data_IF_585764366125
#
_entry.id   IF_585764366125
#
_cell.length_a   1.000
_cell.length_b   1.000
_cell.length_c   1.000
_cell.angle_alpha   90.00
_cell.angle_beta   90.00
_cell.angle_gamma   90.00
#
_symmetry.space_group_name_H-M   'P 1'
#
loop_
_entity.id
_entity.type
_entity.pdbx_description
1 polymer ?
#
# COMPACT_ATOMS: atom_id res chain seq x y z
N UNK A 1 34.39 -23.60 -22.78
CA UNK A 1 34.05 -24.92 -23.33
C UNK A 1 33.12 -25.56 -21.32
N UNK A 2 31.85 -25.88 -21.61
CA UNK A 2 30.72 -26.39 -20.57
C UNK A 2 31.54 -27.91 -20.50
N UNK A 3 32.09 -28.84 -19.60
CA UNK A 3 32.27 -30.32 -19.21
C UNK A 3 30.70 -30.96 -19.49
N UNK A 4 29.75 -30.66 -18.58
CA UNK A 4 28.77 -31.29 -18.20
C UNK A 4 27.60 -30.41 -19.04
N UNK A 5 26.16 -30.97 -19.10
CA UNK A 5 25.41 -30.24 -18.86
C UNK A 5 24.77 -29.93 -17.99
N UNK A 6 24.78 -30.45 -16.59
CA UNK A 6 24.70 -29.99 -15.28
C UNK A 6 25.32 -28.29 -14.74
N UNK A 7 26.65 -28.52 -15.35
CA UNK A 7 27.41 -26.98 -15.56
C UNK A 7 26.76 -25.98 -16.11
N UNK A 8 26.59 -26.78 -17.29
CA UNK A 8 25.83 -25.60 -18.02
C UNK A 8 24.77 -25.07 -17.43
N UNK A 9 23.74 -26.10 -17.27
CA UNK A 9 22.61 -25.39 -16.31
C UNK A 9 22.84 -24.69 -15.28
N UNK A 10 23.55 -24.90 -14.04
CA UNK A 10 23.83 -24.13 -13.09
C UNK A 10 24.24 -22.90 -13.16
N UNK A 11 25.56 -22.72 -14.27
CA UNK A 11 26.31 -21.48 -14.72
C UNK A 11 25.25 -20.50 -15.27
N UNK A 12 24.29 -21.25 -16.32
CA UNK A 12 23.17 -20.10 -16.83
C UNK A 12 22.30 -19.68 -16.10
N UNK A 13 21.34 -20.25 -15.00
CA UNK A 13 20.84 -19.85 -13.61
C UNK A 13 21.27 -18.61 -13.35
N UNK A 14 22.93 -19.04 -13.21
CA UNK A 14 23.13 -17.88 -11.87
C UNK A 14 23.54 -16.86 -12.92
N UNK A 15 24.27 -16.81 -14.21
CA UNK A 15 23.55 -15.86 -15.13
C UNK A 15 22.52 -14.94 -15.41
N UNK A 16 21.89 -15.79 -15.34
CA UNK A 16 20.06 -15.19 -15.53
C UNK A 16 19.79 -14.46 -14.39
N UNK A 17 20.08 -14.97 -12.91
CA UNK A 17 19.58 -14.61 -11.52
C UNK A 17 20.51 -12.75 -11.66
N UNK A 18 21.60 -12.95 -11.79
CA UNK A 18 22.57 -11.96 -12.27
C UNK A 18 21.64 -10.97 -12.52
N UNK A 19 21.59 -11.21 -13.85
CA UNK A 19 20.61 -10.22 -14.88
C UNK A 19 19.09 -10.19 -14.46
N UNK A 20 18.61 -10.99 -13.81
CA UNK A 20 17.33 -10.76 -13.25
C UNK A 20 17.24 -10.60 -12.18
N UNK A 21 17.97 -9.67 -11.49
CA UNK A 21 17.94 -9.44 -9.99
C UNK A 21 16.79 -9.37 -9.11
N UNK A 22 15.72 -8.24 -10.33
CA UNK A 22 14.10 -8.21 -9.36
C UNK A 22 13.33 -9.26 -9.66
N UNK A 23 13.03 -10.67 -10.14
CA UNK A 23 12.55 -11.82 -9.65
C UNK A 23 13.06 -12.37 -8.55
N UNK A 24 12.27 -12.14 -7.84
CA UNK A 24 12.63 -12.91 -6.00
C UNK A 24 12.18 -14.52 -6.66
N UNK A 25 13.10 -15.51 -6.46
CA UNK A 25 13.37 -16.73 -6.29
C UNK A 25 12.16 -17.47 -7.52
N UNK A 26 12.19 -16.72 -8.48
CA UNK A 26 11.60 -17.69 -9.98
C UNK A 26 12.15 -18.57 -10.62
N UNK A 27 11.17 -19.61 -10.54
CA UNK A 27 11.72 -21.05 -11.26
C UNK A 27 12.41 -20.92 -12.14
N UNK A 28 13.44 -21.16 -12.81
CA UNK A 28 14.04 -21.48 -14.10
C UNK A 28 14.14 -22.95 -14.50
N UNK A 29 13.55 -22.73 -15.94
CA UNK A 29 13.23 -24.22 -16.47
C UNK A 29 13.96 -24.03 -17.76
N UNK A 30 14.69 -25.20 -18.28
CA UNK A 30 14.83 -25.12 -19.31
C UNK A 30 13.86 -26.29 -20.38
N UNK A 31 13.01 -25.91 -21.09
CA UNK A 31 12.42 -26.02 -22.24
C UNK A 31 12.35 -25.71 -24.07
N UNK A 32 11.59 -26.25 -24.97
CA UNK A 32 12.01 -26.64 -26.14
C UNK A 32 10.36 -26.97 -26.61
N UNK A 33 10.33 -25.82 -27.16
CA UNK A 33 8.68 -25.92 -28.32
C UNK A 33 8.79 -26.72 -29.24
N UNK A 34 9.88 -26.53 -30.24
CA UNK A 34 10.08 -27.37 -31.23
C UNK A 34 10.26 -28.98 -30.82
N UNK A 35 10.66 -29.26 -30.14
CA UNK A 35 10.81 -30.89 -29.91
C UNK A 35 9.73 -31.45 -29.13
N UNK A 36 9.40 -30.08 -27.87
CA UNK A 36 8.24 -30.49 -27.07
C UNK A 36 9.16 -30.58 -25.59
N UNK A 37 9.65 -30.63 -25.36
CA UNK A 37 10.90 -31.11 -24.22
C UNK A 37 10.41 -29.88 -22.90
N UNK A 38 10.40 -31.26 -21.94
CA UNK A 38 9.96 -29.88 -20.53
C UNK A 38 8.76 -29.14 -20.55
N UNK A 39 7.91 -28.80 -21.60
CA UNK A 39 6.49 -28.53 -21.73
C UNK A 39 5.17 -28.38 -20.43
N UNK A 40 5.58 -29.41 -20.25
CA UNK A 40 4.12 -30.07 -19.54
C UNK A 40 5.00 -29.45 -17.60
N UNK A 41 6.41 -29.48 -17.35
CA UNK A 41 6.76 -29.06 -16.02
C UNK A 41 7.07 -28.11 -16.47
N UNK A 42 7.06 -26.76 -17.66
CA UNK A 42 6.71 -25.81 -17.40
C UNK A 42 5.05 -25.27 -16.84
N UNK A 43 4.12 -25.65 -17.80
CA UNK A 43 2.43 -25.83 -17.01
C UNK A 43 2.32 -26.08 -15.97
N UNK A 44 2.80 -27.60 -14.93
CA UNK A 44 2.80 -27.75 -13.92
C UNK A 44 3.77 -26.32 -13.18
N UNK A 45 4.61 -26.09 -13.35
CA UNK A 45 5.50 -24.51 -12.59
C UNK A 45 4.32 -23.81 -12.11
N UNK A 46 3.88 -23.36 -13.51
CA UNK A 46 3.11 -21.78 -13.87
C UNK A 46 1.48 -22.36 -12.88
N UNK A 47 1.39 -23.26 -12.73
CA UNK A 47 -0.31 -23.89 -11.83
C UNK A 47 0.12 -23.44 -10.35
N UNK A 48 1.58 -24.04 -10.22
CA UNK A 48 2.17 -24.26 -8.79
C UNK A 48 1.91 -22.78 -8.16
N UNK A 49 2.98 -21.82 -9.48
CA UNK A 49 3.11 -20.66 -9.53
C UNK A 49 1.43 -19.76 -8.51
N UNK A 50 0.99 -20.08 -9.55
CA UNK A 50 -0.71 -19.27 -9.60
C UNK A 50 -1.17 -19.97 -7.68
N UNK A 51 -0.99 -21.08 -7.33
CA UNK A 51 -1.68 -21.52 -6.15
C UNK A 51 -0.97 -20.55 -5.03
N UNK A 52 0.22 -20.45 -5.36
CA UNK A 52 1.42 -19.65 -4.19
C UNK A 52 0.74 -18.14 -4.44
N UNK A 53 0.25 -17.95 -5.30
CA UNK A 53 0.29 -16.55 -5.54
C UNK A 53 -1.58 -16.19 -4.61
N UNK A 54 -2.22 -16.80 -4.40
CA UNK A 54 -3.51 -16.99 -3.56
C UNK A 54 -3.31 -17.51 -1.99
N UNK A 55 -2.13 -17.31 -1.52
CA UNK A 55 -1.79 -17.77 -0.32
C UNK A 55 -2.48 -16.63 0.50
N UNK A 56 -3.18 -17.16 1.51
CA UNK A 56 -3.55 -16.00 3.11
C UNK A 56 -2.35 -16.10 3.73
N UNK A 57 -1.78 -15.23 4.31
CA UNK A 57 -0.86 -15.18 5.63
C UNK A 57 -1.40 -14.57 6.61
N UNK A 58 -1.61 -15.22 7.83
CA UNK A 58 -2.19 -14.84 8.94
C UNK A 58 -1.23 -13.53 9.70
N UNK A 59 -2.31 -12.62 9.92
CA UNK A 59 -1.58 -11.17 9.95
C UNK A 59 -0.44 -11.19 11.65
N UNK A 60 -0.87 -12.53 12.35
CA UNK A 60 0.19 -12.60 13.46
C UNK A 60 1.01 -12.86 13.33
N UNK A 61 1.59 -14.32 12.36
CA UNK A 61 2.76 -14.21 11.60
C UNK A 61 3.25 -13.44 10.55
N UNK A 62 2.80 -12.57 10.19
CA UNK A 62 3.56 -11.58 9.07
C UNK A 62 4.09 -11.03 10.47
N UNK A 63 3.70 -10.13 11.23
CA UNK A 63 4.02 -9.42 12.71
C UNK A 63 5.23 -9.51 13.10
N UNK A 64 4.99 -10.53 13.52
CA UNK A 64 6.14 -11.97 14.07
C UNK A 64 7.13 -11.53 13.50
N UNK A 65 6.81 -11.81 12.01
CA UNK A 65 8.36 -11.97 11.13
C UNK A 65 8.40 -10.46 10.59
N UNK A 66 7.67 -9.86 10.81
CA UNK A 66 8.38 -8.25 10.37
C UNK A 66 9.42 -7.96 11.61
N UNK A 67 9.13 -8.03 12.85
CA UNK A 67 9.58 -8.26 14.20
C UNK A 67 11.09 -8.44 14.41
N UNK A 68 10.99 -10.08 14.42
CA UNK A 68 12.34 -11.00 14.16
C UNK A 68 12.76 -9.76 12.95
N UNK A 69 12.91 -9.48 11.64
CA UNK A 69 13.80 -9.20 10.80
C UNK A 69 14.22 -7.84 11.51
N UNK A 70 13.81 -6.92 11.95
CA UNK A 70 13.87 -5.58 12.68
C UNK A 70 14.97 -5.70 13.57
N UNK A 71 14.52 -6.64 14.55
CA UNK A 71 15.40 -7.11 15.86
C UNK A 71 17.20 -7.69 14.87
N UNK A 72 16.87 -8.71 13.75
CA UNK A 72 18.02 -8.66 13.59
C UNK A 72 18.88 -7.88 12.41
N UNK A 73 17.96 -6.89 11.62
CA UNK A 73 18.89 -6.19 10.95
C UNK A 73 17.78 -4.93 11.36
N UNK A 74 18.44 -3.81 11.93
CA UNK A 74 17.54 -2.46 12.25
C UNK A 74 18.16 -1.81 10.94
N UNK A 75 16.67 -1.10 11.05
CA UNK A 75 16.43 0.10 9.58
C UNK A 75 18.06 0.95 9.89
N UNK A 76 18.51 1.50 8.74
CA UNK A 76 19.34 2.68 8.74
C UNK A 76 18.64 3.86 9.31
N UNK A 77 19.01 4.48 9.99
CA UNK A 77 18.38 6.09 10.57
C UNK A 77 18.82 7.07 9.00
N UNK A 78 17.63 7.62 8.46
CA UNK A 78 17.76 8.80 7.71
C UNK A 78 17.32 9.92 8.53
N UNK A 79 17.87 11.11 8.37
CA UNK A 79 17.64 12.26 9.35
C UNK A 79 17.29 11.62 10.71
N UNK A 80 18.54 11.16 11.50
CA UNK A 80 18.22 10.62 13.10
C UNK A 80 16.88 10.16 13.14
N UNK A 81 16.14 9.52 12.73
CA UNK A 81 15.14 8.47 12.95
C UNK A 81 14.96 7.40 11.97
N UNK A 82 14.90 6.15 12.87
CA UNK A 82 15.07 4.74 12.38
C UNK A 82 14.16 4.55 11.82
N UNK A 83 13.31 3.50 10.30
CA UNK A 83 12.08 3.05 9.87
C UNK A 83 11.71 2.15 11.19
N UNK A 84 10.50 2.57 11.63
CA UNK A 84 9.65 1.64 12.58
C UNK A 84 8.18 1.08 11.94
N UNK A 85 7.94 -0.26 11.80
CA UNK A 85 6.76 -0.83 11.83
C UNK A 85 6.39 -0.73 12.62
N UNK A 86 4.78 -0.74 12.56
CA UNK A 86 4.19 -1.04 13.89
C UNK A 86 3.18 -2.59 13.76
N UNK A 87 2.71 -2.48 12.79
CA UNK A 87 1.75 -3.37 12.25
C UNK A 87 1.97 -3.17 11.08
N UNK A 88 1.52 -4.50 10.07
CA UNK A 88 1.37 -5.14 9.29
C UNK A 88 0.42 -6.07 8.71
N UNK A 89 -0.05 -5.94 7.37
CA UNK A 89 -1.18 -7.02 6.88
C UNK A 89 -1.11 -7.12 5.29
N UNK A 90 -2.09 -8.03 5.22
CA UNK A 90 -2.11 -8.54 3.63
C UNK A 90 -2.95 -7.48 3.20
N UNK A 91 -3.48 -7.12 2.21
CA UNK A 91 -4.27 -5.98 1.53
C UNK A 91 -4.48 -6.88 0.26
N UNK A 92 -3.71 -7.16 -0.45
CA UNK A 92 -4.28 -7.96 -1.20
C UNK A 92 -3.22 -9.11 -1.62
N UNK A 93 -4.01 -10.24 -2.64
CA UNK A 93 -3.26 -11.01 -3.38
C UNK A 93 -2.62 -11.61 -4.48
N UNK A 94 -3.32 -10.84 -5.56
CA UNK A 94 -2.41 -11.02 -6.95
C UNK A 94 -2.73 -9.43 -7.65
N UNK A 95 -1.50 -8.45 -7.65
CA UNK A 95 -0.07 -8.65 -6.49
C UNK A 95 -0.35 -8.78 -5.43
N UNK A 96 0.41 -9.57 -4.59
CA UNK A 96 0.63 -9.88 -3.35
C UNK A 96 1.40 -8.60 -2.49
N UNK A 97 0.56 -7.86 -1.43
CA UNK A 97 -0.02 -6.66 -1.59
C UNK A 97 0.33 -6.38 0.52
N UNK A 98 1.37 -5.83 0.84
CA UNK A 98 1.20 -5.88 2.33
C UNK A 98 0.83 -4.75 2.31
N UNK A 99 0.17 -4.12 3.39
CA UNK A 99 0.15 -2.48 4.23
C UNK A 99 1.15 -2.96 5.24
N UNK A 100 2.07 -1.65 5.18
CA UNK A 100 3.23 -1.53 6.41
C UNK A 100 2.76 -0.15 6.84
N UNK A 101 1.87 -0.10 8.45
CA UNK A 101 1.80 0.56 9.06
C UNK A 101 2.98 0.84 9.81
N UNK A 102 3.65 2.67 9.66
CA UNK A 102 5.16 2.96 10.01
C UNK A 102 4.86 4.25 10.71
N UNK A 103 6.45 4.21 10.95
CA UNK A 103 6.37 6.22 11.83
C UNK A 103 6.69 7.02 10.48
N UNK A 104 7.33 7.27 10.16
CA UNK A 104 7.01 8.14 8.24
C UNK A 104 7.20 6.86 6.77
N UNK A 105 6.81 7.07 6.25
CA UNK A 105 7.14 6.65 4.57
C UNK A 105 8.24 6.61 3.96
N UNK A 106 8.77 8.05 4.31
CA UNK A 106 10.09 8.73 3.90
C UNK A 106 11.26 8.05 4.21
N UNK A 107 11.09 6.92 5.14
CA UNK A 107 11.88 6.78 5.98
C UNK A 107 12.74 5.04 5.49
N UNK A 108 11.55 4.65 4.58
CA UNK A 108 12.12 3.34 4.08
C UNK A 108 13.20 3.56 3.70
N UNK A 109 14.38 2.98 3.24
CA UNK A 109 14.90 3.01 2.44
C UNK A 109 14.99 1.64 1.49
N UNK A 110 15.51 2.01 0.03
CA UNK A 110 15.10 0.60 -0.44
C UNK A 110 15.77 -0.42 -0.61
N UNK A 111 16.86 -0.15 0.04
CA UNK A 111 17.80 -1.83 0.68
C UNK A 111 16.81 -2.20 1.46
N UNK A 112 16.63 -1.34 2.51
CA UNK A 112 15.85 -2.05 3.34
C UNK A 112 14.55 -2.67 3.22
N UNK A 113 13.82 -1.98 2.07
CA UNK A 113 12.26 -2.91 1.46
C UNK A 113 13.12 -4.05 0.90
N UNK A 114 14.07 -3.90 0.30
CA UNK A 114 14.43 -5.41 -0.55
C UNK A 114 14.82 -6.78 1.03
N UNK A 115 15.22 -6.08 1.52
CA UNK A 115 15.35 -6.67 2.82
C UNK A 115 14.69 -7.26 3.10
N UNK A 116 13.24 -6.72 3.79
CA UNK A 116 12.00 -7.22 4.13
C UNK A 116 11.16 -7.87 3.06
N UNK A 117 11.51 -7.47 1.83
CA UNK A 117 10.61 -8.38 0.66
C UNK A 117 11.63 -9.55 0.72
N UNK A 118 12.56 -9.94 0.73
CA UNK A 118 13.48 -11.40 1.13
C UNK A 118 13.62 -12.14 1.66
N UNK A 119 13.11 -11.19 2.98
CA UNK A 119 12.48 -12.30 4.17
C UNK A 119 11.23 -12.83 4.25
N UNK A 120 10.49 -12.01 3.67
CA UNK A 120 9.14 -12.48 3.25
C UNK A 120 8.99 -13.69 2.50
N UNK A 121 9.50 -13.32 0.86
CA UNK A 121 9.31 -14.64 0.06
C UNK A 121 10.21 -15.82 0.56
N UNK A 122 11.32 -15.53 1.31
CA UNK A 122 11.87 -16.39 2.03
C UNK A 122 10.94 -17.50 2.76
N UNK A 123 10.51 -17.16 4.27
CA UNK A 123 9.68 -17.22 5.14
C UNK A 123 8.16 -17.95 4.73
N UNK A 124 7.64 -17.19 3.63
CA UNK A 124 6.10 -17.64 3.36
C UNK A 124 6.48 -18.48 1.72
N UNK A 125 7.61 -18.83 1.51
CA UNK A 125 7.54 -19.70 0.48
C UNK A 125 6.99 -18.79 -0.88
N UNK A 126 7.33 -18.13 -1.14
CA UNK A 126 6.62 -16.86 -2.33
C UNK A 126 7.42 -17.22 -3.58
N UNK A 127 8.53 -17.94 -3.73
CA UNK A 127 9.23 -18.06 -4.41
C UNK A 127 8.64 -17.51 -5.81
N UNK A 128 9.32 -17.09 -6.81
CA UNK A 128 8.56 -16.60 -7.51
C UNK A 128 7.26 -15.28 -7.71
N UNK A 129 7.06 -14.67 -6.85
CA UNK A 129 5.82 -13.86 -6.14
C UNK A 129 6.53 -12.72 -6.19
N UNK A 130 6.23 -11.56 -6.55
CA UNK A 130 6.75 -10.17 -6.32
C UNK A 130 5.30 -9.86 -5.14
N UNK A 131 6.38 -9.39 -3.82
CA UNK A 131 5.90 -8.68 -2.93
C UNK A 131 5.86 -7.11 -2.83
N UNK A 132 4.62 -6.55 -2.67
CA UNK A 132 4.63 -5.25 -2.89
C UNK A 132 4.34 -4.79 -1.56
N UNK A 133 4.87 -3.46 -1.04
CA UNK A 133 4.57 -2.69 0.27
C UNK A 133 3.80 -1.24 -0.25
N UNK A 134 2.58 -1.57 0.61
CA UNK A 134 1.96 -0.39 0.72
C UNK A 134 2.13 0.52 2.17
N UNK A 135 2.73 1.51 2.00
CA UNK A 135 3.39 2.06 3.15
C UNK A 135 1.99 3.06 4.17
N UNK A 136 1.90 3.50 5.40
CA UNK A 136 0.59 4.02 6.19
C UNK A 136 1.98 4.38 6.85
N UNK A 137 1.91 5.60 7.01
CA UNK A 137 2.79 6.97 7.96
C UNK A 137 1.88 7.47 8.85
N UNK A 138 2.51 7.68 10.32
CA UNK A 138 1.45 8.86 10.67
C UNK A 138 1.40 10.42 10.22
N UNK A 139 0.34 11.09 10.41
CA UNK A 139 -0.20 12.24 9.77
C UNK A 139 0.96 13.28 10.16
N UNK A 140 1.58 13.56 9.03
CA UNK A 140 2.84 15.00 9.31
C UNK A 140 1.95 15.42 10.44
N UNK A 141 2.56 16.43 11.34
CA UNK A 141 2.40 17.75 12.02
C UNK A 141 2.78 18.74 11.68
N UNK A 142 1.95 19.62 11.13
CA UNK A 142 1.73 20.95 10.60
C UNK A 142 2.28 22.07 11.56
N UNK A 143 3.32 22.60 11.58
CA UNK A 143 3.16 23.70 12.13
C UNK A 143 2.41 24.66 12.33
N UNK A 144 1.83 24.96 13.96
CA UNK A 144 0.80 25.71 14.09
C UNK A 144 -0.26 25.09 14.37
N UNK A 145 -0.75 23.64 13.82
CA UNK A 145 -1.58 22.77 14.43
C UNK A 145 -1.39 22.44 16.11
N UNK A 146 -2.48 22.43 16.59
CA UNK A 146 -2.14 21.80 18.12
C UNK A 146 -1.94 20.47 18.03
N UNK A 147 -0.58 19.59 18.84
CA UNK A 147 -0.90 18.44 18.71
C UNK A 147 -1.60 16.95 19.08
N UNK A 148 -2.84 17.91 19.48
CA UNK A 148 -4.11 16.80 19.90
C UNK A 148 -5.03 16.60 18.55
N UNK A 149 -5.25 15.39 17.72
CA UNK A 149 -5.96 15.74 17.13
C UNK A 149 -7.50 15.75 17.43
N UNK A 150 -7.93 15.96 18.30
CA UNK A 150 -9.05 16.66 19.59
C UNK A 150 -9.13 18.36 18.95
N UNK A 151 -8.05 18.90 19.08
CA UNK A 151 -8.42 20.44 18.84
C UNK A 151 -8.51 20.64 17.44
N UNK A 152 -7.48 19.94 16.49
CA UNK A 152 -7.67 20.19 14.87
C UNK A 152 -9.65 19.72 14.43
N UNK A 153 -9.71 18.45 15.09
CA UNK A 153 -11.27 18.48 14.63
C UNK A 153 -12.63 19.41 15.36
N UNK A 154 -11.88 20.12 16.72
CA UNK A 154 -12.41 21.01 17.14
C UNK A 154 -12.61 22.39 16.31
N UNK A 155 -11.52 22.88 15.74
CA UNK A 155 -11.37 23.90 14.93
C UNK A 155 -11.68 23.24 13.59
N UNK A 156 -11.80 22.26 12.94
CA UNK A 156 -12.62 22.13 11.59
C UNK A 156 -13.97 22.29 12.22
N UNK A 157 -14.76 21.77 13.26
CA UNK A 157 -16.27 21.61 13.50
C UNK A 157 -16.52 23.49 13.83
N UNK A 158 -15.44 24.27 14.34
CA UNK A 158 -15.32 25.34 14.49
C UNK A 158 -15.73 26.29 12.60
N UNK A 159 -14.92 26.04 11.99
CA UNK A 159 -15.16 26.33 10.37
C UNK A 159 -16.09 25.96 9.73
N UNK A 160 -16.35 24.45 9.91
CA UNK A 160 -17.52 24.66 9.44
C UNK A 160 -19.07 24.55 9.78
N UNK A 161 -19.13 24.76 11.26
CA UNK A 161 -20.50 25.42 11.47
C UNK A 161 -20.30 27.29 11.36
N UNK A 162 -19.34 27.60 10.90
CA UNK A 162 -19.10 29.19 10.60
C UNK A 162 -19.80 29.11 9.34
N UNK A 163 -19.48 28.32 8.19
CA UNK A 163 -20.04 28.18 6.82
C UNK A 163 -21.44 27.36 6.68
N UNK A 164 -22.04 26.77 7.81
CA UNK A 164 -23.43 26.08 7.66
C UNK A 164 -23.66 27.18 8.77
N UNK A 165 -23.45 28.31 9.35
CA UNK A 165 -24.31 29.31 10.25
C UNK A 165 -25.40 30.17 9.53
N UNK A 166 -25.50 30.07 8.13
CA UNK A 166 -26.88 30.77 7.54
C UNK A 166 -27.65 29.28 7.21
N UNK A 167 -28.55 30.04 8.33
CA UNK A 167 -29.58 29.51 8.78
C UNK A 167 -30.83 28.99 7.40
N UNK A 168 -30.55 27.70 7.19
CA UNK A 168 -32.27 27.25 6.11
C UNK A 168 -33.07 28.27 5.85
N UNK A 169 -33.75 28.59 6.97
CA UNK A 169 -35.13 29.49 6.27
C UNK A 169 -34.49 31.46 5.56
N UNK A 170 -33.31 31.82 6.22
CA UNK A 170 -32.20 33.17 5.51
C UNK A 170 -31.92 32.57 4.11
N UNK A 171 -31.86 31.34 3.54
CA UNK A 171 -31.55 30.88 2.11
C UNK A 171 -33.14 31.02 1.13
N UNK A 172 -34.31 31.32 2.13
CA UNK A 172 -35.24 30.90 1.57
C UNK A 172 -35.63 32.28 1.81
N UNK A 173 -35.67 32.98 2.35
CA UNK A 173 -35.98 34.97 2.09
C UNK A 173 -35.14 35.54 0.89
N UNK A 174 -34.18 35.53 0.92
CA UNK A 174 -33.52 36.00 -0.80
C UNK A 174 -33.76 35.10 -2.11
N UNK A 175 -34.62 33.84 -1.90
CA UNK A 175 -35.33 33.27 -3.40
C UNK A 175 -36.75 34.07 -3.50
N UNK A 176 -37.23 34.47 -2.40
CA UNK A 176 -38.82 34.98 -2.33
C UNK A 176 -38.96 36.62 -3.27
N UNK A 177 -37.31 37.27 -2.84
CA UNK A 177 -37.10 38.47 -3.03
C UNK A 177 -36.89 38.69 -4.57
N UNK A 178 -36.49 37.99 -5.08
CA UNK A 178 -36.47 37.83 -6.57
C UNK A 178 -37.39 37.60 -7.76
N UNK A 179 -38.37 37.28 -7.33
CA UNK A 179 -39.64 37.15 -8.26
C UNK A 179 -40.97 37.76 -7.89
N UNK A 180 -41.77 38.98 -8.10
CA UNK A 180 -42.43 39.74 -8.54
C UNK A 180 -43.69 39.62 -7.05
N UNK A 181 -44.05 40.68 -7.37
CA UNK A 181 -44.85 41.89 -7.82
C UNK A 181 -46.09 41.77 -7.87
N UNK A 182 -46.78 42.66 -7.11
CA UNK A 182 -47.94 43.08 -7.24
C UNK A 182 -48.36 43.71 -6.37
N UNK A 183 -48.96 45.22 -6.37
CA UNK A 183 -48.83 46.38 -5.80
C UNK A 183 -51.10 45.89 -4.69
N UNK A 184 -51.29 46.04 -3.74
CA UNK A 184 -52.39 46.23 -3.24
C UNK A 184 -52.93 46.83 -2.65
N UNK A 185 -53.66 47.92 -3.26
CA UNK A 185 -54.04 49.14 -1.83
C UNK A 185 -55.38 48.48 -1.40
N UNK A 186 -55.03 49.19 0.35
CA UNK A 186 -55.90 49.50 0.63
C UNK A 186 -56.76 50.54 1.25
N UNK A 187 -57.64 51.94 0.25
CA UNK A 187 -58.17 52.87 0.78
C UNK A 187 -59.45 51.93 2.11
N UNK A 188 -58.83 53.33 2.89
CA UNK A 188 -59.76 53.47 4.01
C UNK A 188 -61.43 54.16 4.11
N UNK A 189 -62.30 53.02 5.08
CA UNK A 189 -63.78 53.25 5.47
C UNK A 189 -63.44 52.82 7.08
N UNK A 190 -63.22 53.76 7.93
CA UNK A 190 -63.85 54.17 9.02
C UNK A 190 -65.77 55.21 8.65
N UNK A 191 -66.47 54.50 9.50
CA UNK A 191 -67.41 54.86 9.92
C UNK A 191 -68.12 56.87 8.48
#
# INVERSE_FOLDING_TARGET
>A
DYKTEREYRVKYENSLRSSLFFTPGAPVLFVSAMSGYEVDRMLNAAVQLNRALDKKIPTAKLNALVGDMAERVPAPAIGGKRFRVYYALQTGVRPFRIKLFCNREDKLSEQYRRYLESGMVKEFGLDGCPVYFDLVGKPKHTPGTPYSGKAAILEKKRTDNEETAVPKWKVRETREDAGMGEAFDYETLED
#
